data_IF_774231791469
#
_entry.id   IF_774231791469
#
_cell.length_a   1.000
_cell.length_b   1.000
_cell.length_c   1.000
_cell.angle_alpha   90.00
_cell.angle_beta   90.00
_cell.angle_gamma   90.00
#
_symmetry.space_group_name_H-M   'P 1'
#
loop_
_entity.id
_entity.type
_entity.pdbx_description
1 polymer ?
#
# COMPACT_ATOMS: atom_id res chain seq x y z
N UNK A 1 -26.10 -20.96 -29.34
CA UNK A 1 -25.10 -20.23 -28.40
C UNK A 1 -25.88 -19.66 -27.23
N UNK A 2 -25.30 -20.02 -26.39
CA UNK A 2 -25.97 -19.05 -24.80
C UNK A 2 -24.72 -18.38 -24.38
N UNK A 3 -24.87 -16.82 -24.65
CA UNK A 3 -24.12 -16.27 -24.49
C UNK A 3 -23.84 -16.12 -22.71
N UNK A 4 -22.83 -15.61 -22.20
CA UNK A 4 -22.14 -15.56 -20.56
C UNK A 4 -22.92 -14.84 -20.04
N UNK A 5 -23.47 -14.93 -19.18
CA UNK A 5 -24.49 -13.92 -18.04
C UNK A 5 -23.75 -12.43 -18.10
N UNK A 6 -24.22 -11.59 -17.85
CA UNK A 6 -23.63 -10.40 -17.69
C UNK A 6 -23.07 -10.19 -16.48
N UNK A 7 -21.73 -9.38 -16.06
CA UNK A 7 -21.30 -9.60 -15.14
C UNK A 7 -22.04 -8.04 -14.00
N UNK A 8 -22.20 -8.59 -12.51
CA UNK A 8 -22.95 -7.56 -12.08
C UNK A 8 -22.67 -6.30 -12.02
N UNK A 9 -23.24 -4.87 -11.59
CA UNK A 9 -22.37 -3.75 -11.66
C UNK A 9 -21.42 -3.74 -10.78
N UNK A 10 -20.25 -3.14 -10.69
CA UNK A 10 -19.79 -3.26 -9.32
C UNK A 10 -20.57 -2.60 -8.18
N UNK A 11 -20.53 -3.16 -7.15
CA UNK A 11 -20.76 -2.27 -5.55
C UNK A 11 -20.55 -0.47 -5.90
N UNK A 12 -21.51 -0.04 -5.75
CA UNK A 12 -21.57 1.78 -5.38
C UNK A 12 -20.59 2.15 -4.23
N UNK A 13 -19.40 2.85 -4.05
CA UNK A 13 -18.38 2.60 -3.25
C UNK A 13 -18.00 4.39 -3.30
N UNK A 14 -18.07 5.29 -2.30
CA UNK A 14 -17.87 6.34 -2.35
C UNK A 14 -16.44 6.59 -2.55
N UNK A 15 -15.71 6.14 -2.14
CA UNK A 15 -14.87 6.80 -1.91
C UNK A 15 -13.33 5.64 -2.83
N UNK A 16 -12.69 5.78 -3.63
CA UNK A 16 -11.91 5.14 -4.49
C UNK A 16 -10.42 5.43 -4.21
N UNK A 17 -9.52 4.83 -3.53
CA UNK A 17 -7.84 5.38 -3.77
C UNK A 17 -7.43 4.28 -4.43
N UNK A 18 -6.65 4.52 -5.77
CA UNK A 18 -5.44 4.44 -6.45
C UNK A 18 -4.23 4.46 -6.21
N UNK A 19 -3.81 2.58 -6.03
CA UNK A 19 -2.46 2.56 -5.84
C UNK A 19 -2.32 2.09 -4.13
N UNK A 20 -1.76 0.78 -4.01
CA UNK A 20 -1.30 0.14 -2.36
C UNK A 20 -0.52 0.10 -1.91
N UNK A 21 0.81 1.14 -2.35
CA UNK A 21 2.01 1.94 -1.71
C UNK A 21 1.63 2.55 -0.45
N UNK A 22 2.74 3.34 0.00
CA UNK A 22 2.84 4.01 1.32
C UNK A 22 1.48 5.19 1.68
N UNK A 23 1.19 6.19 0.22
CA UNK A 23 0.18 6.72 1.01
C UNK A 23 -1.01 6.55 0.74
N UNK A 24 -1.44 5.66 -0.04
CA UNK A 24 -2.82 4.74 -0.34
C UNK A 24 -3.24 4.38 0.50
N UNK A 25 -2.45 3.32 1.86
CA UNK A 25 -2.63 2.67 2.69
C UNK A 25 -2.14 3.82 3.99
N UNK A 26 -1.64 4.70 3.90
CA UNK A 26 -1.83 5.71 5.27
C UNK A 26 -3.62 6.26 4.85
N UNK A 27 -3.57 6.83 3.67
CA UNK A 27 -5.06 7.45 3.21
C UNK A 27 -6.64 6.32 3.98
N UNK A 28 -6.01 5.05 3.53
CA UNK A 28 -7.32 4.05 4.16
C UNK A 28 -7.14 4.00 5.32
N UNK A 29 -5.78 4.04 6.15
CA UNK A 29 -5.98 4.16 7.73
C UNK A 29 -6.25 5.32 8.53
N UNK A 30 -6.22 6.54 8.09
CA UNK A 30 -7.08 7.49 8.20
C UNK A 30 -8.77 7.36 7.93
N UNK A 31 -8.50 7.15 6.85
CA UNK A 31 -10.64 6.85 6.44
C UNK A 31 -11.27 5.76 7.88
N UNK A 32 -10.81 4.99 8.26
CA UNK A 32 -10.69 4.42 9.03
C UNK A 32 -10.90 4.99 10.30
N UNK A 33 -9.83 5.79 10.78
CA UNK A 33 -10.11 6.13 11.90
C UNK A 33 -11.03 7.75 11.72
N UNK A 34 -11.04 8.04 10.75
CA UNK A 34 -12.57 8.93 10.93
C UNK A 34 -13.71 8.21 10.59
N UNK A 35 -14.07 7.16 10.88
CA UNK A 35 -15.38 6.11 10.77
C UNK A 35 -15.87 6.01 9.27
N UNK A 36 -15.31 6.76 8.67
CA UNK A 36 -15.58 6.12 6.92
C UNK A 36 -14.96 4.74 6.13
N UNK A 37 -15.60 3.59 6.57
CA UNK A 37 -15.28 2.61 5.91
C UNK A 37 -15.95 2.34 4.27
N UNK A 38 -16.37 2.92 3.97
CA UNK A 38 -17.22 2.79 2.06
C UNK A 38 -16.19 3.28 1.43
N UNK A 39 -14.98 2.13 1.22
CA UNK A 39 -13.67 2.75 0.43
C UNK A 39 -13.42 1.62 -0.62
N UNK A 40 -12.35 1.49 -1.44
CA UNK A 40 -11.86 1.17 -2.01
C UNK A 40 -10.22 1.20 -2.50
N UNK A 41 -9.22 0.19 -2.16
CA UNK A 41 -7.96 0.24 -2.19
C UNK A 41 -7.63 -0.58 -3.99
N UNK A 42 -7.54 -0.10 -5.12
CA UNK A 42 -7.60 -0.38 -6.25
C UNK A 42 -6.24 -0.44 -6.70
N UNK A 43 -5.21 -1.51 -6.21
CA UNK A 43 -3.77 -1.75 -7.06
C UNK A 43 -3.55 -2.78 -8.55
N UNK A 44 -3.16 -2.21 -9.36
CA UNK A 44 -2.52 -2.66 -10.21
C UNK A 44 -1.93 -3.85 -10.46
N UNK A 45 -1.04 -3.72 -9.65
CA UNK A 45 -0.14 -4.91 -9.09
C UNK A 45 -1.04 -6.34 -8.19
N UNK A 46 -0.50 -7.43 -8.21
CA UNK A 46 -1.26 -8.51 -7.09
C UNK A 46 -1.13 -8.78 -5.65
N UNK A 47 -0.03 -7.08 -5.26
CA UNK A 47 0.33 -7.65 -4.18
C UNK A 47 0.73 -5.72 -4.09
N UNK A 48 0.30 -5.21 -2.14
CA UNK A 48 0.72 -4.15 -1.96
C UNK A 48 2.23 -3.74 -2.16
N UNK A 49 2.81 -2.53 -1.64
CA UNK A 49 4.20 -2.19 -1.48
C UNK A 49 4.38 -0.67 -2.31
N UNK A 50 3.73 -0.21 -3.50
CA UNK A 50 4.16 0.61 -4.49
C UNK A 50 5.68 0.56 -5.00
N UNK A 51 6.58 1.58 -4.43
CA UNK A 51 7.62 1.73 -4.95
C UNK A 51 8.70 0.52 -4.36
N UNK A 52 8.37 -0.03 -3.39
CA UNK A 52 9.23 -0.94 -2.23
C UNK A 52 8.48 -1.92 -3.45
N UNK A 53 7.74 -2.47 -3.81
CA UNK A 53 7.46 -3.74 -4.27
C UNK A 53 7.69 -3.46 -6.01
N UNK A 54 7.55 -2.41 -6.52
CA UNK A 54 8.07 -2.43 -7.97
C UNK A 54 9.48 -1.72 -8.44
N UNK A 55 10.37 -1.53 -7.45
CA UNK A 55 11.97 -1.44 -7.51
C UNK A 55 12.98 -2.56 -7.15
N UNK A 56 12.96 -3.52 -7.87
CA UNK A 56 14.01 -4.77 -7.34
C UNK A 56 15.59 -4.62 -7.65
N UNK A 57 15.65 -3.66 -8.04
CA UNK A 57 17.40 -3.36 -8.38
C UNK A 57 18.67 -3.84 -7.50
N UNK A 58 19.51 -4.63 -7.82
CA UNK A 58 20.60 -4.26 -7.08
C UNK A 58 21.06 -3.08 -5.79
N UNK A 59 20.95 -2.99 -4.44
CA UNK A 59 21.51 -1.54 -3.91
C UNK A 59 20.39 -0.32 -3.40
N UNK A 60 19.05 -1.21 -3.89
CA UNK A 60 17.64 -0.25 -3.86
C UNK A 60 17.52 -0.33 -2.45
N UNK A 61 17.36 1.07 -1.97
CA UNK A 61 17.46 1.32 -0.12
C UNK A 61 16.45 2.90 -0.55
N UNK A 62 16.04 3.18 1.12
CA UNK A 62 15.62 3.92 1.36
C UNK A 62 17.03 5.47 1.80
N UNK A 63 16.86 6.76 1.48
CA UNK A 63 17.66 7.64 1.40
C UNK A 63 17.29 8.75 3.00
N UNK A 64 16.52 8.31 3.53
CA UNK A 64 15.12 8.75 4.63
C UNK A 64 16.20 7.45 6.13
N UNK A 65 16.44 8.04 7.31
CA UNK A 65 16.75 7.14 8.06
C UNK A 65 15.25 6.32 8.37
N UNK A 66 15.65 5.13 8.58
CA UNK A 66 14.48 4.20 8.69
C UNK A 66 13.42 4.27 9.56
N UNK A 67 14.13 4.68 11.05
CA UNK A 67 13.20 4.91 12.10
C UNK A 67 12.47 6.40 11.57
N UNK A 68 12.38 6.83 10.65
CA UNK A 68 11.63 8.41 10.53
C UNK A 68 10.82 7.62 9.31
N UNK A 69 11.31 6.66 8.47
CA UNK A 69 10.61 6.01 7.72
C UNK A 69 9.19 4.95 7.96
N UNK A 70 8.05 5.42 8.82
CA UNK A 70 7.73 4.42 9.19
C UNK A 70 6.33 5.25 9.36
N UNK A 71 5.02 4.32 9.69
CA UNK A 71 4.32 5.28 9.92
C UNK A 71 4.22 5.68 11.68
N UNK A 72 3.78 6.85 11.62
CA UNK A 72 3.79 7.63 13.62
C UNK A 72 2.96 6.81 14.69
N UNK A 73 2.14 5.84 13.81
CA UNK A 73 1.36 4.80 14.63
C UNK A 73 2.00 3.28 14.46
N UNK A 74 3.15 3.11 13.45
CA UNK A 74 3.34 1.62 13.00
C UNK A 74 4.78 1.63 13.26
N UNK A 75 5.37 1.89 13.99
CA UNK A 75 7.13 2.04 14.26
C UNK A 75 7.62 0.64 14.38
N UNK A 76 9.01 0.16 13.27
CA UNK A 76 9.21 -0.50 14.00
C UNK A 76 10.95 -0.61 14.38
N UNK A 77 11.26 -1.24 15.48
CA UNK A 77 12.32 -1.47 16.08
C UNK A 77 12.87 -1.78 16.04
N UNK A 78 13.27 -3.05 14.80
CA UNK A 78 13.93 -3.65 14.35
C UNK A 78 14.93 -3.93 13.19
N UNK A 79 14.80 -2.45 12.61
CA UNK A 79 15.68 -1.97 11.65
C UNK A 79 16.80 -2.27 11.66
N UNK A 80 17.60 -3.35 10.39
CA UNK A 80 18.51 -3.37 10.31
C UNK A 80 19.82 -2.54 10.02
N UNK A 81 19.47 -1.37 9.48
CA UNK A 81 20.69 -0.59 9.58
C UNK A 81 19.89 0.93 9.40
N UNK A 82 20.49 2.08 9.64
CA UNK A 82 20.18 3.48 9.40
C UNK A 82 19.61 3.57 8.10
N UNK A 83 19.78 2.86 7.19
CA UNK A 83 19.10 3.28 5.97
C UNK A 83 18.53 1.67 5.22
N UNK A 84 17.37 2.07 5.26
CA UNK A 84 16.90 0.51 5.02
C UNK A 84 16.84 -0.41 3.44
N UNK A 85 17.52 -1.17 3.55
CA UNK A 85 17.19 -1.88 2.28
C UNK A 85 15.75 -1.91 1.48
N UNK A 86 15.41 -1.99 0.44
CA UNK A 86 14.03 -2.38 -0.35
C UNK A 86 13.53 -3.66 0.26
N UNK A 87 14.12 -4.93 0.41
CA UNK A 87 13.42 -5.75 0.59
C UNK A 87 12.58 -5.85 2.39
N UNK A 88 13.73 -5.17 3.09
CA UNK A 88 13.42 -5.24 4.44
C UNK A 88 11.82 -4.29 4.71
N UNK A 89 12.08 -3.10 3.73
CA UNK A 89 10.85 -2.11 3.46
C UNK A 89 9.25 -3.04 3.42
N UNK A 90 9.41 -3.60 2.44
CA UNK A 90 8.46 -4.88 1.81
C UNK A 90 8.19 -5.85 2.11
N UNK A 91 9.19 -6.46 3.23
CA UNK A 91 8.64 -7.24 3.85
C UNK A 91 7.20 -7.03 5.21
#
# INVERSE_FOLDING_TARGET
MHAPPAKPPPPDIEIAIIGAGFAGLGMAMQLRRAGREDFVILEQAGEVGGTWRDNTYPGCACDVPAHLYSFSFEQNPDWSRLYAPRDEIQD
#
